data_IF_069397779237
#
_entry.id   IF_069397779237
#
_cell.length_a   1.000
_cell.length_b   1.000
_cell.length_c   1.000
_cell.angle_alpha   90.00
_cell.angle_beta   90.00
_cell.angle_gamma   90.00
#
_symmetry.space_group_name_H-M   'P 1'
#
loop_
_entity.id
_entity.type
_entity.pdbx_description
1 polymer ?
#
# COMPACT_ATOMS: atom_id res chain seq x y z
N UNK A 1 18.57 5.64 -14.34
CA UNK A 1 18.86 6.09 -12.56
C UNK A 1 18.25 4.98 -11.87
N UNK A 2 18.25 4.40 -10.92
CA UNK A 2 17.78 3.25 -10.35
C UNK A 2 16.05 4.18 -9.85
N UNK A 3 15.08 3.22 -9.67
CA UNK A 3 14.01 3.78 -9.60
C UNK A 3 13.73 3.85 -8.09
N UNK A 4 13.21 5.02 -7.49
CA UNK A 4 12.76 4.86 -6.35
C UNK A 4 11.52 4.44 -5.76
N UNK A 5 11.40 3.45 -4.51
CA UNK A 5 10.08 3.03 -4.53
C UNK A 5 8.81 4.19 -3.83
N UNK A 6 7.74 4.51 -4.40
CA UNK A 6 6.99 5.67 -3.51
C UNK A 6 6.19 4.76 -2.51
N UNK A 7 6.25 5.43 -1.78
CA UNK A 7 5.17 4.94 -0.27
C UNK A 7 4.03 5.66 -0.66
N UNK A 8 2.54 5.52 -1.02
CA UNK A 8 1.83 6.06 -0.38
C UNK A 8 0.78 6.12 1.06
N UNK A 9 1.02 6.51 2.17
CA UNK A 9 0.94 6.19 3.30
C UNK A 9 0.25 7.31 3.76
N UNK A 10 0.12 7.31 5.08
CA UNK A 10 -1.00 8.33 5.88
C UNK A 10 -2.13 7.57 6.43
N UNK A 11 -2.29 6.51 6.09
CA UNK A 11 -3.59 5.87 6.23
C UNK A 11 -3.27 4.47 7.15
N UNK A 12 -2.98 4.67 8.22
CA UNK A 12 -2.85 5.44 9.42
C UNK A 12 -1.03 6.15 9.45
N UNK A 13 -0.75 6.80 9.63
CA UNK A 13 0.89 8.00 10.19
C UNK A 13 1.65 6.54 10.63
N UNK A 14 0.93 6.30 11.54
CA UNK A 14 1.78 4.94 12.18
C UNK A 14 2.24 3.04 11.39
N UNK A 15 1.77 3.19 10.96
CA UNK A 15 1.22 2.07 9.53
C UNK A 15 2.90 1.97 8.54
N UNK A 16 2.82 3.76 8.19
CA UNK A 16 3.51 4.29 7.49
C UNK A 16 4.94 4.58 7.90
N UNK A 17 5.17 5.12 9.19
CA UNK A 17 6.27 4.66 9.73
C UNK A 17 7.03 3.47 10.30
N UNK A 18 6.00 2.33 10.14
CA UNK A 18 6.36 0.89 10.31
C UNK A 18 7.11 0.08 9.07
N UNK A 19 5.74 0.83 7.91
CA UNK A 19 6.43 0.21 6.79
C UNK A 19 7.88 0.51 6.09
N UNK A 20 8.40 2.16 6.70
CA UNK A 20 9.51 2.49 5.95
C UNK A 20 10.50 1.66 7.07
N UNK A 21 10.44 1.76 8.43
CA UNK A 21 11.33 0.50 9.45
C UNK A 21 11.45 -0.66 8.61
N UNK A 22 9.80 -1.19 8.31
CA UNK A 22 10.52 -2.58 7.78
C UNK A 22 10.97 -2.68 6.57
N UNK A 23 10.65 -1.57 5.73
CA UNK A 23 12.17 -1.35 4.80
C UNK A 23 12.61 -1.65 4.68
N UNK A 24 13.76 -0.70 5.98
CA UNK A 24 15.07 -0.53 5.93
C UNK A 24 15.67 -1.69 6.82
N UNK A 25 14.87 -2.54 7.28
CA UNK A 25 15.15 -3.49 7.88
C UNK A 25 15.36 -5.03 7.17
N UNK A 26 14.74 -4.90 6.42
CA UNK A 26 14.53 -6.16 5.63
C UNK A 26 14.99 -5.87 4.10
N UNK A 27 16.22 -4.38 4.32
CA UNK A 27 16.87 -4.28 2.67
C UNK A 27 17.90 -5.05 3.29
N UNK A 28 18.37 -6.05 2.28
CA UNK A 28 19.64 -6.26 2.37
C UNK A 28 20.86 -5.14 2.29
N UNK A 29 21.65 -4.40 3.04
CA UNK A 29 22.00 -3.74 3.19
C UNK A 29 23.79 -3.84 3.84
N UNK A 30 25.08 -3.48 3.58
CA UNK A 30 25.79 -3.52 3.97
C UNK A 30 26.21 -1.25 4.86
N UNK A 31 25.77 -0.93 3.76
CA UNK A 31 26.34 0.25 3.85
C UNK A 31 24.68 1.16 3.83
N UNK A 32 24.31 2.90 4.05
CA UNK A 32 23.38 3.59 3.81
C UNK A 32 23.13 3.80 2.05
N UNK A 33 23.90 3.45 1.31
CA UNK A 33 24.15 3.48 0.38
C UNK A 33 23.17 2.39 -0.37
N UNK A 34 22.93 1.35 -0.10
CA UNK A 34 22.47 -0.20 -0.57
C UNK A 34 21.59 -0.07 -0.24
N UNK A 35 20.59 1.03 0.64
CA UNK A 35 19.24 0.69 0.80
C UNK A 35 18.61 1.60 -0.23
N UNK A 36 17.19 0.87 -0.48
CA UNK A 36 16.12 1.36 -1.64
C UNK A 36 15.78 2.97 -1.20
N UNK A 37 15.81 3.67 -2.34
CA UNK A 37 15.87 4.69 -2.35
C UNK A 37 14.09 5.33 -1.95
N UNK A 38 13.54 5.74 -1.17
CA UNK A 38 12.07 5.74 -1.01
C UNK A 38 11.92 7.00 -1.14
N UNK A 39 10.77 7.30 -1.08
CA UNK A 39 9.90 8.61 -1.30
C UNK A 39 8.42 8.34 -0.54
N UNK A 40 8.07 8.34 0.87
CA UNK A 40 7.06 8.74 1.76
C UNK A 40 6.10 9.83 1.49
N UNK A 41 4.69 9.55 0.35
CA UNK A 41 3.60 10.55 0.70
C UNK A 41 2.88 10.11 1.89
N UNK A 42 2.71 10.92 3.29
CA UNK A 42 2.16 10.67 4.43
C UNK A 42 1.05 11.45 4.40
N UNK A 43 0.25 11.44 4.24
CA UNK A 43 -1.34 12.48 4.06
C UNK A 43 -2.31 11.98 4.76
N UNK A 44 -2.44 12.09 5.99
CA UNK A 44 -3.64 11.19 6.94
C UNK A 44 -4.60 12.34 6.67
N UNK A 45 -5.18 13.01 6.43
CA UNK A 45 -6.32 13.85 5.26
C UNK A 45 -7.35 13.01 4.54
N UNK A 46 -6.15 11.89 3.59
CA UNK A 46 -7.60 10.71 2.83
C UNK A 46 -8.50 10.32 3.94
N UNK A 47 -9.73 10.54 3.09
CA UNK A 47 -10.92 10.27 3.72
C UNK A 47 -10.89 8.51 4.27
N UNK A 48 -11.87 8.11 5.34
CA UNK A 48 -11.84 6.69 5.88
C UNK A 48 -12.22 5.92 4.83
N UNK A 49 -11.71 4.73 4.83
CA UNK A 49 -11.75 4.05 3.57
C UNK A 49 -13.13 3.09 4.47
N UNK A 50 -13.18 3.07 5.01
CA UNK A 50 -14.37 2.26 5.57
C UNK A 50 -15.66 3.06 5.48
N UNK A 51 -15.75 3.77 6.41
CA UNK A 51 -17.03 4.66 6.17
C UNK A 51 -17.52 4.74 4.67
N UNK A 52 -16.39 5.48 3.64
CA UNK A 52 -16.29 5.54 2.12
C UNK A 52 -17.41 4.14 1.68
N UNK A 53 -16.92 2.99 2.14
CA UNK A 53 -17.47 1.74 1.48
C UNK A 53 -18.69 1.47 2.58
N UNK A 54 -19.03 1.80 3.89
CA UNK A 54 -19.92 0.77 4.75
C UNK A 54 -20.89 1.85 5.15
N UNK A 55 -20.85 3.41 4.99
CA UNK A 55 -21.59 4.49 5.76
C UNK A 55 -21.93 5.77 4.14
N UNK A 56 -21.17 5.45 2.92
CA UNK A 56 -21.69 6.62 2.47
C UNK A 56 -20.74 8.28 2.38
N UNK A 57 -19.84 7.29 3.38
CA UNK A 57 -18.29 8.75 3.41
C UNK A 57 -18.42 8.91 2.18
N UNK A 58 -17.26 10.01 2.61
CA UNK A 58 -16.47 10.65 1.06
C UNK A 58 -15.34 9.64 0.48
N UNK A 59 -15.29 9.46 -0.44
CA UNK A 59 -14.70 8.65 -1.31
C UNK A 59 -12.87 9.41 -1.28
N UNK A 60 -12.34 8.27 -0.78
CA UNK A 60 -10.61 8.81 -0.87
C UNK A 60 -9.94 8.85 -2.49
N UNK A 61 -10.64 8.28 -3.45
CA UNK A 61 -9.69 8.44 -4.20
C UNK A 61 -9.33 9.70 -4.68
N UNK A 62 -9.75 10.95 -4.73
CA UNK A 62 -9.21 11.89 -5.27
C UNK A 62 -8.28 12.07 -4.49
N UNK A 63 -8.17 12.07 -2.94
CA UNK A 63 -6.86 11.93 -2.49
C UNK A 63 -5.97 11.05 -2.40
N UNK A 64 -6.10 10.11 -2.65
CA UNK A 64 -5.01 8.90 -3.05
C UNK A 64 -4.49 8.99 -5.00
N UNK A 65 -5.09 9.78 -5.65
CA UNK A 65 -4.95 10.01 -6.74
C UNK A 65 -3.89 11.05 -6.79
N UNK A 66 -4.06 12.09 -5.75
CA UNK A 66 -3.18 13.29 -5.53
C UNK A 66 -1.76 13.17 -4.95
N UNK A 67 -1.60 11.81 -4.22
CA UNK A 67 -0.57 11.12 -3.72
C UNK A 67 0.08 10.54 -4.67
N UNK A 68 -0.85 10.00 -5.58
CA UNK A 68 0.16 8.88 -6.50
C UNK A 68 0.70 10.12 -7.31
N UNK A 69 -0.02 11.13 -7.87
CA UNK A 69 0.70 11.79 -8.81
C UNK A 69 1.77 12.76 -8.54
N UNK A 70 2.09 12.76 -6.99
CA UNK A 70 2.84 13.96 -5.88
C UNK A 70 3.91 12.73 -6.28
N UNK A 71 4.24 11.16 -5.95
CA UNK A 71 4.96 10.21 -5.78
C UNK A 71 5.81 9.81 -7.28
N UNK A 72 4.95 10.39 -8.81
CA UNK A 72 5.29 10.47 -10.15
C UNK A 72 6.34 11.32 -10.17
N UNK A 73 5.41 13.00 -10.00
CA UNK A 73 6.29 13.91 -9.81
C UNK A 73 7.66 13.76 -9.31
N UNK A 74 7.75 13.00 -8.30
CA UNK A 74 9.19 12.41 -7.14
C UNK A 74 10.14 11.00 -7.55
N UNK A 75 9.45 11.16 -9.21
CA UNK A 75 10.45 10.48 -9.79
C UNK A 75 10.38 8.65 -9.05
N UNK A 76 9.60 8.44 -8.85
CA UNK A 76 9.16 7.27 -8.19
C UNK A 76 8.73 6.09 -9.35
N UNK A 77 9.65 4.64 -9.64
CA UNK A 77 9.24 3.96 -10.42
C UNK A 77 8.26 2.75 -9.90
N UNK A 78 7.36 2.99 -9.05
CA UNK A 78 6.41 1.66 -7.83
C UNK A 78 5.89 2.83 -6.93
N UNK A 79 4.74 2.07 -6.30
CA UNK A 79 4.32 2.58 -5.69
C UNK A 79 3.68 1.16 -4.44
N UNK A 80 4.45 1.46 -3.16
CA UNK A 80 3.38 0.18 -2.23
C UNK A 80 2.57 0.99 -1.56
N UNK A 81 1.50 0.50 -0.81
CA UNK A 81 0.37 1.27 0.15
C UNK A 81 0.04 0.50 1.45
N UNK A 82 0.80 0.88 2.59
CA UNK A 82 0.81 0.20 3.88
C UNK A 82 -0.38 0.33 4.40
N UNK A 83 -1.70 0.06 3.95
CA UNK A 83 -2.73 0.05 4.35
C UNK A 83 -3.77 -0.62 3.51
N UNK A 84 -4.28 -1.58 3.97
CA UNK A 84 -5.50 -2.64 3.45
C UNK A 84 -6.48 -2.48 3.24
N UNK A 85 -7.46 -1.65 3.47
CA UNK A 85 -8.63 -0.87 2.72
C UNK A 85 -8.23 -0.03 1.85
N UNK A 86 -7.37 0.67 1.51
CA UNK A 86 -7.14 1.39 0.42
C UNK A 86 -6.99 0.38 -0.84
N UNK A 87 -6.63 -1.00 -0.85
CA UNK A 87 -6.75 -1.76 -2.37
C UNK A 87 -8.09 -1.90 -2.73
N UNK A 88 -9.38 -1.53 -1.82
CA UNK A 88 -10.49 -1.59 -2.15
C UNK A 88 -10.80 -0.62 -3.56
N UNK A 89 -9.44 0.26 -3.77
CA UNK A 89 -9.54 1.61 -4.85
C UNK A 89 -8.45 1.52 -5.94
N UNK A 90 -8.08 0.04 -5.71
CA UNK A 90 -6.91 -0.50 -6.46
C UNK A 90 -7.15 0.34 -8.20
N UNK A 91 -8.32 -0.28 -8.51
CA UNK A 91 -8.00 -0.18 -10.20
C UNK A 91 -8.63 1.20 -10.53
N UNK A 92 -9.25 2.33 -9.62
CA UNK A 92 -9.64 3.28 -10.06
C UNK A 92 -8.06 4.09 -9.69
N UNK A 93 -6.72 3.63 -9.09
CA UNK A 93 -5.29 4.21 -8.84
C UNK A 93 -4.42 3.86 -9.87
N UNK A 94 -4.80 2.52 -10.30
CA UNK A 94 -4.20 1.78 -10.97
C UNK A 94 -4.51 2.00 -12.73
N UNK A 95 -5.29 2.70 -12.97
CA UNK A 95 -6.06 3.29 -14.21
C UNK A 95 -5.60 4.64 -14.28
N UNK A 96 -4.91 5.01 -13.36
CA UNK A 96 -4.52 6.67 -13.20
C UNK A 96 -2.94 6.85 -13.59
N UNK A 97 -2.69 5.66 -13.35
CA UNK A 97 -0.62 5.77 -13.36
C UNK A 97 -0.08 4.79 -14.00
N UNK A 98 0.84 4.67 -14.59
CA UNK A 98 1.17 3.55 -15.63
C UNK A 98 2.75 3.08 -14.31
N UNK A 99 3.20 3.41 -13.53
CA UNK A 99 3.85 3.07 -12.14
C UNK A 99 3.02 1.23 -11.56
N UNK A 100 3.72 0.61 -11.85
CA UNK A 100 3.48 -0.36 -10.65
C UNK A 100 2.57 -0.12 -9.41
N UNK A 101 1.31 -0.32 -9.12
CA UNK A 101 1.04 -0.28 -7.61
C UNK A 101 1.19 -1.67 -7.20
N UNK A 102 2.01 -1.99 -6.15
CA UNK A 102 1.97 -3.21 -5.64
C UNK A 102 0.80 -4.29 -4.21
N UNK A 103 0.01 -4.79 -5.14
CA UNK A 103 -1.14 -4.80 -4.57
C UNK A 103 -0.85 -6.14 -2.93
N UNK A 104 -1.30 -5.51 -2.05
CA UNK A 104 -0.95 -6.33 -0.76
C UNK A 104 -1.72 -7.23 -0.39
N UNK A 105 -2.25 -7.64 -1.27
CA UNK A 105 -3.14 -9.06 -1.47
C UNK A 105 -2.55 -9.88 -1.59
N UNK A 106 -2.23 -9.40 -3.42
CA UNK A 106 -1.07 -10.02 -3.74
C UNK A 106 0.47 -10.34 -3.57
N UNK A 107 0.77 -9.62 -2.81
CA UNK A 107 2.18 -9.98 -2.39
C UNK A 107 2.20 -10.84 -0.81
N UNK A 108 0.77 -10.74 -0.24
CA UNK A 108 0.69 -11.05 1.09
C UNK A 108 0.24 -13.07 0.44
N UNK A 109 -0.06 -13.33 -0.74
CA UNK A 109 -1.04 -14.61 -1.29
C UNK A 109 0.75 -15.55 -1.65
N UNK A 110 1.76 -14.33 -2.46
CA UNK A 110 3.38 -14.83 -2.91
C UNK A 110 4.01 -15.07 -1.63
N UNK A 111 3.96 -14.49 -0.18
CA UNK A 111 4.33 -14.81 0.76
C UNK A 111 4.18 -16.11 1.11
N UNK A 112 2.97 -16.22 1.34
CA UNK A 112 2.20 -17.62 1.74
C UNK A 112 2.65 -18.79 1.26
N UNK A 113 2.73 -18.64 -0.25
CA UNK A 113 2.96 -19.54 -1.27
C UNK A 113 4.87 -19.75 -1.01
N UNK A 114 5.42 -18.48 -0.48
CA UNK A 114 6.89 -19.05 -0.54
C UNK A 114 7.12 -19.44 0.86
N UNK A 115 6.68 -19.23 2.06
CA UNK A 115 6.20 -20.32 3.11
C UNK A 115 5.68 -21.84 3.20
N UNK A 116 5.60 -22.07 1.62
CA UNK A 116 5.33 -23.40 1.76
C UNK A 116 3.50 -23.73 2.16
N UNK A 117 2.53 -22.54 2.37
CA UNK A 117 1.20 -22.99 2.53
C UNK A 117 -0.20 -22.25 1.78
N UNK A 118 -0.09 -23.28 1.25
CA UNK A 118 -0.64 -24.04 -0.21
C UNK A 118 -1.74 -24.24 0.21
N UNK A 119 -2.19 -24.60 1.42
CA UNK A 119 -3.98 -25.18 0.75
C UNK A 119 -4.39 -24.86 2.82
N UNK A 120 -5.25 -25.28 3.19
CA UNK A 120 -6.36 -25.05 4.08
C UNK A 120 -7.24 -23.89 4.86
N UNK A 121 -7.49 -23.51 5.71
CA UNK A 121 -8.09 -22.21 6.06
C UNK A 121 -7.11 -21.39 6.57
N UNK A 122 -7.06 -20.08 6.11
CA UNK A 122 -6.11 -19.41 6.20
C UNK A 122 -7.61 -17.69 7.35
N UNK A 123 -7.22 -17.83 8.38
CA UNK A 123 -7.67 -16.77 9.06
C UNK A 123 -7.36 -15.53 9.04
N UNK A 124 -8.11 -14.46 8.42
CA UNK A 124 -7.97 -13.06 7.88
C UNK A 124 -8.35 -12.29 9.16
N UNK A 125 -7.34 -11.47 9.53
CA UNK A 125 -8.25 -10.10 10.43
C UNK A 125 -7.34 -8.75 9.79
N UNK A 126 -8.77 -7.97 9.75
CA UNK A 126 -8.92 -7.08 9.00
C UNK A 126 -9.56 -5.92 9.54
N UNK A 127 -10.08 -4.75 9.36
CA UNK A 127 -10.76 -3.89 9.60
C UNK A 127 -12.19 -4.37 8.29
N UNK A 128 -13.21 -3.74 9.29
CA UNK A 128 -14.71 -3.94 9.07
C UNK A 128 -14.53 -3.72 7.45
N UNK A 129 -13.79 -2.80 7.03
CA UNK A 129 -13.80 -2.31 5.68
C UNK A 129 -13.40 -3.38 4.91
N UNK A 130 -12.37 -4.11 5.24
CA UNK A 130 -10.92 -4.60 4.65
C UNK A 130 -12.04 -6.37 4.06
N UNK A 131 -13.03 -6.66 5.17
CA UNK A 131 -13.66 -7.84 5.68
C UNK A 131 -15.00 -7.92 4.41
N UNK A 132 -15.41 -6.45 4.28
CA UNK A 132 -17.06 -6.34 4.33
C UNK A 132 -16.50 -5.91 1.86
N UNK A 133 -14.86 -5.49 1.99
CA UNK A 133 -14.48 -5.42 0.37
C UNK A 133 -14.22 -6.55 -0.01
N UNK A 134 -14.51 -7.31 0.81
CA UNK A 134 -14.09 -9.31 0.26
C UNK A 134 -12.15 -8.88 -0.38
N UNK A 135 -11.36 -8.36 0.20
CA UNK A 135 -10.11 -7.95 -0.24
C UNK A 135 -9.19 -8.94 -0.30
N UNK A 136 -9.40 -10.17 0.91
CA UNK A 136 -8.69 -11.51 0.62
C UNK A 136 -9.35 -12.85 0.99
N UNK A 137 -10.22 -12.55 -0.58
CA UNK A 137 -10.82 -13.68 -0.87
C UNK A 137 -11.15 -14.23 -2.05
#
# INVERSE_FOLDING_TARGET
MTPRLGVLGGMGPLASASFMLRLTLLTRAERDQDHIPAVLWSDPQVPDRTAARTAGGEDPLPALLRGIHGLEAAGCGAIAIPCNTAHGWYGGMQAATALPILHIVTATGDELERLGIAGGPIGVMGTAGTLAMRLYQ
#
